data_IF_762244021399
#
_entry.id   IF_762244021399
#
_cell.length_a   1.000
_cell.length_b   1.000
_cell.length_c   1.000
_cell.angle_alpha   90.00
_cell.angle_beta   90.00
_cell.angle_gamma   90.00
#
_symmetry.space_group_name_H-M   'P 1'
#
loop_
_entity.id
_entity.type
_entity.pdbx_description
1 polymer ?
#
# COMPACT_ATOMS: atom_id res chain seq x y z
N UNK A 1 17.02 3.54 5.79
CA UNK A 1 16.59 5.06 6.38
C UNK A 1 16.08 5.11 7.36
N UNK A 2 15.90 5.68 8.41
CA UNK A 2 15.55 5.91 9.61
C UNK A 2 13.54 5.77 9.87
N UNK A 3 13.07 4.52 10.15
CA UNK A 3 11.79 4.26 10.67
C UNK A 3 11.64 5.18 11.36
N UNK A 4 9.80 5.88 10.60
CA UNK A 4 9.68 7.11 11.70
C UNK A 4 8.68 6.55 12.91
N UNK A 5 8.45 5.55 12.78
CA UNK A 5 7.71 4.87 14.31
C UNK A 5 9.02 4.49 15.44
N UNK A 6 9.64 4.10 14.84
CA UNK A 6 11.04 3.36 15.85
C UNK A 6 12.63 3.96 16.06
N UNK A 7 12.65 4.34 14.85
CA UNK A 7 14.40 4.57 14.57
C UNK A 7 15.31 3.76 14.24
N UNK A 8 15.03 2.22 14.00
CA UNK A 8 15.34 1.58 13.06
C UNK A 8 15.62 1.62 11.83
N UNK A 9 16.75 1.32 11.22
CA UNK A 9 17.67 1.14 9.82
C UNK A 9 16.48 0.30 8.77
N UNK A 10 15.88 0.64 7.90
CA UNK A 10 14.51 0.31 7.18
C UNK A 10 15.00 0.71 5.97
N UNK A 11 14.85 -0.65 4.58
CA UNK A 11 15.12 -0.04 3.33
C UNK A 11 13.91 0.14 2.41
N UNK A 12 14.41 1.12 1.32
CA UNK A 12 13.14 1.39 0.77
C UNK A 12 12.44 0.50 0.27
N UNK A 13 10.82 0.87 -0.02
CA UNK A 13 9.99 -0.50 -0.37
C UNK A 13 9.89 -1.95 0.84
N UNK A 14 10.29 -2.06 2.01
CA UNK A 14 10.51 -3.06 2.63
C UNK A 14 9.64 -2.46 4.26
N UNK A 15 9.66 -3.66 4.51
CA UNK A 15 8.91 -3.54 6.33
C UNK A 15 9.92 -3.31 7.64
N UNK A 16 10.29 -2.45 8.46
CA UNK A 16 10.78 -2.39 9.64
C UNK A 16 10.56 -3.92 10.44
N UNK A 17 11.76 -4.78 10.70
CA UNK A 17 11.42 -5.82 11.40
C UNK A 17 11.12 -5.74 13.30
N UNK A 18 11.96 -5.03 13.11
CA UNK A 18 11.45 -4.07 14.65
C UNK A 18 10.13 -4.12 15.43
N UNK A 19 9.40 -3.57 14.63
CA UNK A 19 8.00 -2.46 14.32
C UNK A 19 7.04 -2.95 14.00
N UNK A 20 7.30 -3.29 12.65
CA UNK A 20 6.19 -3.80 11.38
C UNK A 20 5.85 -2.72 10.57
N UNK A 21 6.24 -1.53 11.19
CA UNK A 21 6.22 -0.03 9.77
C UNK A 21 6.28 -0.41 8.56
N UNK A 22 5.37 -0.49 7.22
CA UNK A 22 5.98 -0.66 6.28
C UNK A 22 6.26 0.47 5.13
N UNK A 23 7.71 0.38 5.29
CA UNK A 23 7.95 1.85 3.84
C UNK A 23 7.48 1.88 2.53
N UNK A 24 6.53 2.59 2.15
CA UNK A 24 6.23 2.52 0.80
C UNK A 24 6.52 3.23 0.24
N UNK A 25 8.14 4.00 0.60
CA UNK A 25 9.03 4.52 -0.60
C UNK A 25 8.69 6.46 -0.61
N UNK A 26 9.03 6.79 -1.89
CA UNK A 26 8.80 8.65 -1.33
C UNK A 26 7.63 8.82 -1.87
N UNK A 27 6.96 7.93 -2.90
CA UNK A 27 5.22 8.34 -3.14
C UNK A 27 4.45 7.63 -1.89
N UNK A 28 5.08 7.39 -0.58
CA UNK A 28 3.96 6.76 0.36
C UNK A 28 2.91 8.09 0.86
N UNK A 29 2.04 7.31 0.64
CA UNK A 29 0.37 7.80 0.87
C UNK A 29 -0.28 8.06 -0.09
N UNK A 30 1.01 8.81 -1.48
CA UNK A 30 -0.03 8.92 -2.70
C UNK A 30 0.25 7.49 -3.80
N UNK A 31 1.19 7.15 -3.32
CA UNK A 31 0.99 5.56 -4.47
C UNK A 31 -0.32 4.74 -3.89
N UNK A 32 -1.24 4.73 -4.57
CA UNK A 32 -2.65 3.88 -4.79
C UNK A 32 -1.90 2.79 -5.64
N UNK A 33 -1.96 1.66 -5.76
CA UNK A 33 -1.66 0.45 -5.94
C UNK A 33 -1.81 0.24 -7.70
N UNK A 34 -1.20 -0.68 -8.34
CA UNK A 34 -1.76 -0.93 -10.20
C UNK A 34 -3.04 -1.23 -10.21
N UNK A 35 -3.91 -0.98 -8.94
CA UNK A 35 -5.43 -1.77 -9.00
C UNK A 35 -5.98 -0.03 -9.71
N UNK A 36 -6.78 -0.08 -10.62
CA UNK A 36 -7.39 0.83 -11.63
C UNK A 36 -8.65 1.01 -10.66
N UNK A 37 -9.12 0.52 -9.69
CA UNK A 37 -10.65 0.42 -8.99
C UNK A 37 -9.86 0.26 -6.93
N UNK A 38 -10.38 0.64 -6.27
CA UNK A 38 -10.46 0.60 -5.08
C UNK A 38 -11.10 -1.45 -4.89
N UNK A 39 -10.97 -1.80 -3.96
CA UNK A 39 -11.58 -2.57 -3.24
C UNK A 39 -13.18 -2.77 -3.54
N UNK A 40 -13.58 -1.67 -3.10
CA UNK A 40 -14.98 -1.53 -2.77
C UNK A 40 -15.57 -1.28 -4.43
N UNK A 41 -14.92 -0.71 -5.27
CA UNK A 41 -15.57 -0.37 -6.81
C UNK A 41 -15.67 -1.59 -7.15
N UNK A 42 -14.59 -2.63 -6.98
CA UNK A 42 -14.28 -3.87 -7.20
C UNK A 42 -15.30 -4.83 -7.25
N UNK A 43 -15.85 -4.76 -5.92
CA UNK A 43 -17.33 -5.59 -5.23
C UNK A 43 -18.23 -4.75 -5.70
N UNK A 44 -18.54 -3.68 -6.05
CA UNK A 44 -19.51 -3.10 -7.03
C UNK A 44 -19.89 -3.82 -8.33
N UNK A 45 -18.75 -3.37 -8.94
CA UNK A 45 -18.20 -3.87 -10.29
C UNK A 45 -18.78 -5.58 -10.38
N UNK A 46 -18.26 -6.51 -9.96
CA UNK A 46 -18.95 -7.66 -9.91
C UNK A 46 -20.10 -7.86 -9.44
N UNK A 47 -20.70 -7.63 -8.52
CA UNK A 47 -22.19 -7.48 -8.02
C UNK A 47 -22.82 -7.23 -9.41
N UNK A 48 -22.64 -5.87 -10.08
CA UNK A 48 -23.13 -5.59 -11.60
C UNK A 48 -23.24 -6.53 -12.03
N UNK A 49 -22.10 -7.18 -12.49
CA UNK A 49 -21.94 -7.96 -13.56
C UNK A 49 -21.00 -6.96 -14.49
N UNK A 50 -20.55 -6.21 -13.95
CA UNK A 50 -19.62 -5.41 -14.99
C UNK A 50 -18.11 -5.42 -14.73
N UNK A 51 -17.00 -5.30 -15.92
CA UNK A 51 -15.38 -6.11 -15.86
C UNK A 51 -14.74 -4.86 -14.37
N UNK A 52 -14.11 -5.87 -13.72
CA UNK A 52 -13.27 -5.59 -13.32
C UNK A 52 -12.01 -5.07 -13.43
N UNK A 53 -11.31 -4.11 -12.99
CA UNK A 53 -10.23 -3.27 -13.36
C UNK A 53 -9.27 -3.14 -12.87
#
# INVERSE_FOLDING_TARGET
>A
MKCPVCGEEVDLFDICDNCGWQNSGPLEGTAKGPNKMSLQEAKEAYKKGKKVM
#
